data_IF_102269750455
#
_entry.id   IF_102269750455
#
_cell.length_a   1.000
_cell.length_b   1.000
_cell.length_c   1.000
_cell.angle_alpha   90.00
_cell.angle_beta   90.00
_cell.angle_gamma   90.00
#
_symmetry.space_group_name_H-M   'P 1'
#
loop_
_entity.id
_entity.type
_entity.pdbx_description
1 polymer ?
#
# COMPACT_ATOMS: atom_id res chain seq x y z
N UNK A 1 43.58 -26.52 -13.64
CA UNK A 1 43.67 -28.24 -13.41
C UNK A 1 43.52 -28.99 -12.56
N UNK A 2 42.58 -29.68 -12.90
CA UNK A 2 41.61 -31.25 -12.27
C UNK A 2 42.98 -31.81 -11.59
N UNK A 3 43.24 -31.39 -10.65
CA UNK A 3 43.94 -32.54 -9.42
C UNK A 3 42.85 -34.39 -9.47
N UNK A 4 43.76 -34.88 -10.49
CA UNK A 4 42.90 -36.26 -10.53
C UNK A 4 42.77 -37.09 -9.47
N UNK A 5 43.73 -36.93 -8.58
CA UNK A 5 44.23 -38.40 -6.89
C UNK A 5 43.20 -37.62 -5.99
N UNK A 6 41.67 -37.24 -6.38
CA UNK A 6 40.81 -37.13 -5.05
C UNK A 6 40.32 -38.64 -5.00
N UNK A 7 40.44 -39.13 -3.48
CA UNK A 7 39.87 -40.35 -3.09
C UNK A 7 38.16 -40.76 -3.85
N UNK A 8 38.05 -42.38 -4.66
CA UNK A 8 36.61 -41.79 -5.15
C UNK A 8 35.81 -43.00 -4.43
N UNK A 9 36.31 -44.07 -3.41
CA UNK A 9 35.88 -44.91 -2.60
C UNK A 9 35.75 -43.99 -1.10
N UNK A 10 35.03 -45.06 0.07
CA UNK A 10 35.27 -45.11 1.05
C UNK A 10 36.64 -45.61 1.87
N UNK A 11 36.97 -46.61 1.15
CA UNK A 11 38.27 -47.46 1.61
C UNK A 11 39.23 -46.90 1.04
N UNK A 12 39.32 -46.02 -0.38
CA UNK A 12 40.54 -45.39 -0.21
C UNK A 12 40.90 -44.44 0.79
N UNK A 13 39.96 -43.31 0.76
CA UNK A 13 39.87 -42.59 2.44
C UNK A 13 40.24 -43.24 3.49
N UNK A 14 39.49 -44.36 3.91
CA UNK A 14 40.40 -45.21 5.19
C UNK A 14 41.78 -45.47 4.86
N UNK A 15 41.97 -45.97 4.00
CA UNK A 15 43.62 -46.12 3.90
C UNK A 15 44.37 -45.07 3.67
N UNK A 16 44.21 -43.88 3.59
CA UNK A 16 44.99 -42.53 3.17
C UNK A 16 45.93 -42.42 4.23
N UNK A 17 47.35 -42.29 4.30
CA UNK A 17 48.60 -42.23 5.09
C UNK A 17 48.50 -41.01 5.59
N UNK A 18 48.11 -40.38 6.90
CA UNK A 18 47.96 -39.16 7.68
C UNK A 18 49.38 -39.32 8.33
N UNK A 19 50.23 -40.17 8.53
CA UNK A 19 51.35 -39.59 9.65
C UNK A 19 52.29 -40.68 9.35
N UNK A 20 53.97 -40.99 9.73
CA UNK A 20 54.61 -41.87 9.98
C UNK A 20 55.62 -40.97 11.38
N UNK A 21 55.56 -41.86 12.12
CA UNK A 21 56.01 -41.66 13.44
C UNK A 21 56.85 -42.88 13.84
N UNK A 22 58.12 -43.10 13.71
CA UNK A 22 59.09 -43.81 14.04
C UNK A 22 59.21 -45.04 13.42
N UNK A 23 58.88 -44.51 11.46
CA UNK A 23 58.90 -45.75 10.45
C UNK A 23 57.58 -46.56 10.64
N UNK A 24 56.61 -46.22 11.49
CA UNK A 24 55.39 -46.89 11.09
C UNK A 24 54.33 -45.69 10.74
N UNK A 25 53.64 -46.03 9.41
CA UNK A 25 52.90 -45.00 8.77
C UNK A 25 51.42 -45.62 9.47
N UNK A 26 50.97 -44.59 9.97
CA UNK A 26 49.47 -44.16 10.52
C UNK A 26 48.34 -44.05 9.74
N UNK A 27 47.29 -44.85 9.29
CA UNK A 27 46.19 -44.42 8.56
C UNK A 27 45.06 -43.74 8.92
N UNK A 28 44.46 -43.40 8.06
CA UNK A 28 42.88 -42.46 8.53
C UNK A 28 42.19 -43.38 9.51
N UNK A 29 42.19 -44.58 9.19
CA UNK A 29 41.37 -46.18 9.97
C UNK A 29 41.77 -46.46 11.19
N UNK A 30 42.78 -45.85 11.45
CA UNK A 30 43.87 -45.91 12.50
C UNK A 30 43.41 -44.79 13.92
N UNK A 31 42.65 -44.02 13.11
CA UNK A 31 42.61 -42.70 14.01
C UNK A 31 40.92 -41.92 14.14
N UNK A 32 40.19 -42.50 13.02
CA UNK A 32 39.22 -42.14 12.45
C UNK A 32 38.05 -43.13 11.75
N UNK A 33 37.03 -43.39 11.78
CA UNK A 33 36.10 -44.27 10.80
C UNK A 33 35.05 -43.33 10.16
N UNK A 34 35.65 -43.63 8.49
CA UNK A 34 35.26 -42.96 7.14
C UNK A 34 34.24 -43.94 6.86
N UNK A 35 33.05 -43.25 6.67
CA UNK A 35 31.83 -43.87 6.36
C UNK A 35 31.43 -42.71 5.14
N UNK A 36 30.40 -43.67 4.27
CA UNK A 36 29.40 -43.03 3.32
C UNK A 36 28.45 -42.39 4.33
N UNK A 37 28.16 -41.11 4.08
CA UNK A 37 26.73 -40.71 5.32
C UNK A 37 26.16 -39.44 4.85
N UNK A 38 25.76 -39.01 5.14
CA UNK A 38 24.68 -37.21 5.39
C UNK A 38 25.42 -36.82 6.84
N UNK A 39 25.28 -35.37 7.24
CA UNK A 39 25.24 -34.45 7.99
C UNK A 39 23.96 -34.89 8.80
N UNK A 40 23.68 -35.35 9.93
CA UNK A 40 22.74 -35.45 10.72
C UNK A 40 21.52 -33.84 10.20
N UNK A 41 20.63 -34.38 10.04
CA UNK A 41 19.38 -33.80 9.50
C UNK A 41 18.71 -32.76 10.58
N UNK A 42 19.17 -31.42 10.57
CA UNK A 42 19.32 -30.46 11.52
C UNK A 42 17.67 -29.43 10.89
N UNK A 43 17.41 -29.83 9.60
CA UNK A 43 16.44 -28.66 9.18
C UNK A 43 15.72 -29.42 8.22
N UNK A 44 14.15 -29.58 8.04
CA UNK A 44 13.62 -30.31 6.92
C UNK A 44 12.25 -29.17 6.71
N UNK A 45 11.76 -28.93 5.59
CA UNK A 45 10.60 -28.23 4.74
C UNK A 45 9.77 -28.77 4.15
N UNK A 46 8.17 -28.38 4.57
CA UNK A 46 7.31 -29.79 4.22
C UNK A 46 6.26 -28.68 3.47
N UNK A 47 5.33 -28.76 2.46
CA UNK A 47 4.30 -28.22 2.29
C UNK A 47 3.19 -29.13 2.17
N UNK A 48 2.43 -28.71 2.89
CA UNK A 48 0.90 -29.24 3.20
C UNK A 48 1.27 -31.14 3.30
N UNK A 49 2.65 -31.16 4.29
CA UNK A 49 2.77 -32.29 5.13
C UNK A 49 3.82 -33.64 3.98
N UNK A 50 4.19 -32.88 2.94
CA UNK A 50 4.82 -33.77 1.55
C UNK A 50 6.37 -32.49 1.86
N UNK A 51 7.55 -33.19 1.51
CA UNK A 51 8.62 -32.52 1.65
C UNK A 51 9.10 -31.85 0.37
N UNK A 52 9.39 -30.56 0.85
CA UNK A 52 9.81 -29.55 0.00
C UNK A 52 11.18 -29.09 0.10
N UNK A 53 11.36 -28.03 -0.82
CA UNK A 53 12.82 -27.31 -0.64
C UNK A 53 11.80 -25.57 -0.70
N UNK A 54 12.04 -24.80 0.47
CA UNK A 54 11.91 -23.75 0.20
C UNK A 54 13.39 -22.62 0.15
N UNK A 55 13.13 -22.51 -1.67
CA UNK A 55 13.80 -20.91 -1.51
C UNK A 55 13.28 -19.68 -1.50
N UNK A 56 14.44 -18.85 -0.94
CA UNK A 56 13.82 -17.71 0.02
C UNK A 56 14.26 -16.62 -1.01
N UNK A 57 13.79 -15.43 -1.80
CA UNK A 57 14.90 -14.96 -2.85
C UNK A 57 14.25 -13.55 -1.78
N UNK A 58 15.26 -12.75 -1.54
CA UNK A 58 15.39 -11.48 -0.99
C UNK A 58 16.14 -10.22 -1.84
N UNK A 59 15.11 -8.96 -1.88
CA UNK A 59 15.03 -8.10 -2.60
C UNK A 59 16.56 -7.46 -1.68
N UNK A 60 17.73 -6.75 -2.58
CA UNK A 60 19.12 -6.38 -2.46
C UNK A 60 18.75 -4.97 -2.72
N UNK A 61 18.79 -3.96 -1.77
CA UNK A 61 19.08 -2.46 -2.40
C UNK A 61 17.49 -1.75 -2.72
N UNK A 62 18.01 -1.52 -3.99
CA UNK A 62 16.92 0.03 -4.31
C UNK A 62 15.91 -0.46 -5.42
N UNK A 63 15.84 -1.98 -5.67
CA UNK A 63 15.47 -3.19 -6.70
C UNK A 63 14.23 -2.96 -6.85
N UNK A 64 13.16 -2.74 -7.82
CA UNK A 64 11.44 -2.83 -8.09
C UNK A 64 11.41 -4.16 -7.31
N UNK A 65 10.34 -4.59 -6.22
CA UNK A 65 9.77 -5.70 -6.07
C UNK A 65 8.53 -6.34 -7.06
N UNK A 66 8.28 -5.60 -7.89
CA UNK A 66 7.05 -5.83 -9.15
C UNK A 66 8.50 -6.54 -10.19
N UNK A 67 9.12 -5.55 -10.79
CA UNK A 67 10.33 -6.32 -11.49
C UNK A 67 11.48 -7.97 -11.11
N UNK A 68 11.58 -7.82 -9.59
CA UNK A 68 11.95 -9.04 -9.20
C UNK A 68 10.97 -10.07 -9.33
N UNK A 69 9.94 -9.98 -8.98
CA UNK A 69 8.59 -11.00 -8.83
C UNK A 69 8.54 -11.04 -10.28
N UNK A 70 8.27 -10.56 -11.35
CA UNK A 70 8.39 -10.74 -12.70
C UNK A 70 9.32 -11.15 -13.62
N UNK A 71 10.58 -11.33 -13.17
CA UNK A 71 11.28 -11.92 -13.52
C UNK A 71 11.59 -13.03 -13.34
N UNK A 72 11.23 -13.63 -11.79
CA UNK A 72 11.12 -14.96 -11.11
C UNK A 72 10.21 -15.25 -12.31
N UNK A 73 9.11 -15.43 -12.00
CA UNK A 73 7.51 -15.77 -12.53
C UNK A 73 8.13 -16.19 -14.21
N UNK A 74 8.96 -15.30 -14.76
CA UNK A 74 9.19 -15.30 -16.48
C UNK A 74 10.30 -16.29 -16.46
N UNK A 75 11.07 -16.81 -15.71
CA UNK A 75 11.97 -17.95 -15.70
C UNK A 75 11.34 -19.01 -15.17
N UNK A 76 10.71 -19.25 -14.58
CA UNK A 76 10.14 -20.93 -13.77
C UNK A 76 9.66 -21.36 -15.07
N UNK A 77 8.72 -21.09 -16.20
CA UNK A 77 8.44 -22.13 -16.65
C UNK A 77 9.20 -22.70 -17.69
N UNK A 78 10.54 -21.61 -18.05
CA UNK A 78 11.87 -22.23 -18.34
C UNK A 78 12.51 -23.39 -17.77
N UNK A 79 11.88 -23.38 -16.64
CA UNK A 79 13.16 -24.33 -15.29
C UNK A 79 12.45 -25.15 -15.19
N UNK A 80 11.00 -25.55 -15.14
CA UNK A 80 9.93 -26.63 -15.69
C UNK A 80 10.10 -27.46 -16.36
N UNK A 81 10.63 -27.07 -17.82
CA UNK A 81 10.76 -27.91 -18.38
C UNK A 81 11.82 -28.89 -18.54
N UNK A 82 13.15 -28.27 -17.93
CA UNK A 82 14.54 -28.44 -17.67
C UNK A 82 14.35 -29.65 -16.44
N UNK A 83 13.59 -29.46 -15.23
CA UNK A 83 13.04 -30.05 -14.46
C UNK A 83 12.71 -31.63 -14.43
N UNK A 84 12.92 -32.27 -13.70
CA UNK A 84 11.85 -33.35 -13.29
C UNK A 84 10.39 -33.59 -13.30
N UNK A 85 9.42 -33.76 -14.10
CA UNK A 85 8.05 -33.68 -13.83
C UNK A 85 7.44 -34.31 -12.64
N UNK A 86 8.20 -34.92 -11.57
CA UNK A 86 7.52 -35.29 -10.13
C UNK A 86 7.89 -33.77 -9.35
N UNK A 87 8.81 -32.51 -9.94
CA UNK A 87 8.91 -31.90 -9.38
C UNK A 87 8.00 -30.37 -9.17
N UNK A 88 7.18 -29.81 -8.72
CA UNK A 88 5.91 -28.97 -8.68
C UNK A 88 6.66 -27.66 -7.92
N UNK A 89 6.99 -26.49 -8.60
CA UNK A 89 7.07 -25.63 -7.96
C UNK A 89 6.00 -24.70 -7.93
N UNK A 90 5.78 -23.97 -6.83
CA UNK A 90 4.95 -23.01 -6.00
C UNK A 90 4.82 -21.98 -5.52
N UNK A 91 4.57 -20.95 -5.47
CA UNK A 91 4.61 -19.44 -4.96
C UNK A 91 3.95 -19.23 -3.90
N UNK A 92 4.92 -18.79 -2.86
CA UNK A 92 4.49 -18.81 -1.69
C UNK A 92 5.39 -17.31 -1.14
N UNK A 93 3.95 -16.36 -0.24
CA UNK A 93 5.01 -15.12 0.09
C UNK A 93 4.87 -14.12 -1.19
N UNK A 94 4.24 -14.18 -1.87
CA UNK A 94 4.49 -12.68 -2.91
C UNK A 94 4.50 -11.35 -2.95
N UNK A 95 5.09 -11.12 -2.43
CA UNK A 95 5.02 -9.51 -1.87
C UNK A 95 4.39 -8.44 -2.89
N UNK A 96 4.31 -8.75 -4.25
CA UNK A 96 3.62 -8.04 -5.04
C UNK A 96 2.72 -7.75 -5.12
N UNK A 97 1.74 -8.53 -4.83
CA UNK A 97 0.28 -8.39 -4.57
C UNK A 97 0.22 -7.18 -3.64
N UNK A 98 0.82 -6.56 -2.58
CA UNK A 98 1.00 -5.33 -1.70
C UNK A 98 0.94 -3.86 -2.85
N UNK A 99 1.96 -4.27 -3.57
CA UNK A 99 2.39 -3.50 -4.39
C UNK A 99 1.37 -2.57 -5.27
N UNK A 100 0.82 -4.16 -6.15
CA UNK A 100 -0.31 -4.19 -7.09
C UNK A 100 -1.35 -3.55 -6.52
N UNK A 101 -1.87 -3.90 -5.22
CA UNK A 101 -3.17 -3.58 -4.64
C UNK A 101 -3.02 -1.99 -4.18
N UNK A 102 -2.30 -1.61 -4.03
CA UNK A 102 -1.51 -0.32 -3.78
C UNK A 102 -1.92 0.48 -4.69
N UNK A 103 -1.30 0.11 -6.07
CA UNK A 103 -1.10 0.63 -7.33
C UNK A 103 -2.73 0.93 -7.78
N UNK A 104 -3.14 -0.38 -7.76
CA UNK A 104 -4.65 -0.73 -8.11
C UNK A 104 -5.65 0.48 -7.56
N UNK A 105 -5.22 0.59 -6.13
CA UNK A 105 -6.35 1.66 -4.58
C UNK A 105 -5.70 2.79 -5.49
N UNK A 106 -4.83 3.54 -5.45
CA UNK A 106 -4.41 4.70 -5.89
C UNK A 106 -5.47 5.25 -7.01
N UNK A 107 -5.17 4.59 -8.50
CA UNK A 107 -5.79 4.39 -9.38
C UNK A 107 -7.06 4.53 -9.27
N UNK A 108 -8.08 3.61 -8.49
CA UNK A 108 -9.22 3.63 -8.27
C UNK A 108 -9.72 4.75 -7.52
N UNK A 109 -9.07 5.50 -6.48
CA UNK A 109 -9.20 6.68 -5.85
C UNK A 109 -8.98 7.71 -6.50
N UNK A 110 -8.47 7.61 -7.60
CA UNK A 110 -8.26 8.96 -8.74
C UNK A 110 -9.25 9.34 -9.37
N UNK A 111 -9.73 8.18 -9.92
CA UNK A 111 -10.81 7.52 -10.59
C UNK A 111 -12.19 8.46 -10.04
N UNK A 112 -12.39 7.75 -8.86
CA UNK A 112 -13.31 7.94 -7.93
C UNK A 112 -13.45 9.20 -7.39
N UNK A 113 -12.21 9.74 -7.48
CA UNK A 113 -12.03 11.32 -6.64
C UNK A 113 -12.36 12.68 -8.01
N UNK A 114 -11.81 12.15 -9.45
CA UNK A 114 -12.00 12.82 -10.37
C UNK A 114 -13.40 12.56 -10.94
N UNK A 115 -14.08 11.78 -10.90
CA UNK A 115 -15.57 11.73 -11.42
C UNK A 115 -16.74 12.57 -10.08
N UNK A 116 -15.93 11.94 -8.36
CA UNK A 116 -17.06 12.96 -7.87
C UNK A 116 -16.97 14.40 -8.03
N UNK A 117 -15.63 14.79 -7.96
CA UNK A 117 -15.14 16.80 -8.51
C UNK A 117 -16.18 16.81 -9.89
N UNK A 118 -15.91 16.36 -10.83
CA UNK A 118 -16.30 16.22 -11.88
C UNK A 118 -17.98 16.03 -12.29
N UNK A 119 -18.87 15.55 -11.11
CA UNK A 119 -19.79 15.56 -10.92
C UNK A 119 -21.07 16.56 -9.87
N UNK A 120 -19.71 17.57 -8.71
CA UNK A 120 -20.27 18.70 -7.97
C UNK A 120 -19.53 19.84 -8.99
N UNK A 121 -18.71 19.85 -9.84
CA UNK A 121 -18.67 21.11 -10.49
C UNK A 121 -19.30 20.96 -11.52
N UNK A 122 -20.10 19.76 -11.80
CA UNK A 122 -21.10 19.68 -13.42
C UNK A 122 -22.87 20.32 -12.47
N UNK A 123 -22.89 19.81 -11.43
CA UNK A 123 -23.76 20.15 -10.40
C UNK A 123 -23.66 21.92 -10.00
N UNK A 124 -22.95 22.44 -9.89
CA UNK A 124 -22.69 23.66 -9.35
C UNK A 124 -22.49 24.83 -10.50
N UNK A 125 -21.63 24.41 -11.20
CA UNK A 125 -20.75 25.65 -12.35
C UNK A 125 -22.04 25.36 -13.12
N UNK A 126 -22.48 24.04 -13.76
CA UNK A 126 -23.44 23.71 -15.26
C UNK A 126 -22.49 23.59 -15.94
N UNK A 127 -20.88 23.74 -16.03
CA UNK A 127 -20.68 23.76 -16.86
C UNK A 127 -19.72 22.71 -17.32
N UNK A 128 -19.84 21.69 -18.86
CA UNK A 128 -19.02 20.35 -18.59
C UNK A 128 -17.67 20.62 -18.74
N UNK A 129 -17.45 22.05 -19.73
CA UNK A 129 -16.18 22.62 -20.25
C UNK A 129 -15.04 22.60 -18.76
N UNK A 130 -15.41 23.85 -17.83
CA UNK A 130 -14.85 23.56 -17.18
C UNK A 130 -14.79 22.24 -15.81
N UNK A 131 -15.63 21.51 -16.02
CA UNK A 131 -15.33 20.32 -15.21
C UNK A 131 -14.12 19.37 -15.93
N UNK A 132 -14.02 19.43 -17.80
CA UNK A 132 -13.06 18.24 -18.23
C UNK A 132 -11.68 19.35 -18.16
N UNK A 133 -11.45 20.83 -17.88
CA UNK A 133 -10.52 21.56 -17.50
C UNK A 133 -9.68 21.25 -16.10
N UNK A 134 -10.39 20.82 -15.10
CA UNK A 134 -10.49 20.26 -13.92
C UNK A 134 -9.95 18.96 -13.53
N UNK A 135 -10.64 17.99 -14.50
CA UNK A 135 -10.70 16.57 -13.80
C UNK A 135 -9.31 16.14 -14.74
N UNK A 136 -9.10 17.14 -15.86
CA UNK A 136 -7.79 16.53 -16.76
C UNK A 136 -6.46 16.95 -15.66
N UNK A 137 -6.54 17.91 -15.17
CA UNK A 137 -5.25 18.70 -14.20
C UNK A 137 -4.94 17.37 -12.97
N UNK A 138 -5.91 16.67 -12.33
CA UNK A 138 -5.74 16.41 -11.39
C UNK A 138 -4.92 14.57 -12.14
N UNK A 139 -4.52 13.82 -12.69
CA UNK A 139 -4.22 12.94 -13.06
C UNK A 139 -2.60 13.46 -13.61
N UNK A 140 -2.71 14.58 -14.27
CA UNK A 140 -0.82 15.57 -14.66
C UNK A 140 -0.74 15.99 -13.29
N UNK A 141 -1.23 16.45 -12.38
CA UNK A 141 -0.10 16.99 -11.18
C UNK A 141 0.07 15.16 -10.38
N UNK A 142 -0.47 14.08 -10.53
CA UNK A 142 -0.01 12.50 -10.15
C UNK A 142 1.02 12.73 -10.88
N UNK A 143 1.28 12.63 -12.30
CA UNK A 143 2.12 12.18 -13.22
C UNK A 143 3.03 12.68 -12.99
N UNK A 144 3.17 14.11 -12.66
CA UNK A 144 4.68 15.21 -12.21
C UNK A 144 4.67 15.40 -11.40
N UNK A 145 4.61 14.28 -9.81
CA UNK A 145 5.03 14.15 -8.67
C UNK A 145 5.63 12.96 -8.77
N UNK A 146 5.25 11.66 -10.05
CA UNK A 146 5.92 10.59 -9.84
C UNK A 146 7.32 10.76 -11.05
N UNK A 147 7.33 11.79 -11.89
CA UNK A 147 8.26 12.30 -12.72
C UNK A 147 9.19 12.67 -12.27
N UNK A 148 9.08 13.17 -10.94
CA UNK A 148 9.62 13.83 -10.11
C UNK A 148 10.40 13.00 -9.29
N UNK A 149 9.83 12.23 -8.41
CA UNK A 149 10.28 10.87 -7.76
C UNK A 149 11.24 10.09 -8.41
N UNK A 150 10.80 9.72 -9.76
CA UNK A 150 11.50 8.76 -10.28
C UNK A 150 12.77 10.23 -10.84
N UNK A 151 13.19 10.60 -11.13
CA UNK A 151 14.44 11.56 -11.14
C UNK A 151 15.46 11.64 -9.94
N UNK A 152 14.31 11.78 -8.91
CA UNK A 152 15.34 11.27 -7.83
C UNK A 152 15.83 10.35 -6.87
N UNK A 153 15.37 9.05 -7.73
CA UNK A 153 15.61 7.58 -7.63
C UNK A 153 15.10 7.11 -6.75
N UNK A 154 13.21 7.81 -6.22
CA UNK A 154 13.02 6.88 -5.68
C UNK A 154 11.90 6.05 -6.02
N UNK A 155 11.44 4.82 -5.74
CA UNK A 155 10.60 3.70 -5.81
C UNK A 155 9.64 3.50 -6.06
N UNK A 156 8.69 3.77 -6.45
CA UNK A 156 7.26 3.45 -6.41
C UNK A 156 6.75 1.94 -5.32
N UNK A 157 6.66 3.09 -4.06
CA UNK A 157 6.65 1.54 -2.85
C UNK A 157 5.01 1.91 -2.17
N UNK A 158 4.60 1.47 -1.33
CA UNK A 158 3.52 1.41 -0.49
C UNK A 158 3.36 3.14 -0.03
N UNK A 159 4.30 3.66 0.37
CA UNK A 159 4.68 4.66 1.55
C UNK A 159 4.23 6.06 0.47
N UNK A 160 4.96 5.35 -0.69
CA UNK A 160 4.92 6.68 -2.05
C UNK A 160 3.75 6.81 -2.79
N UNK A 161 3.07 5.40 -2.89
CA UNK A 161 1.77 5.57 -3.64
C UNK A 161 0.27 5.82 -2.05
N UNK A 162 0.80 5.53 -1.04
CA UNK A 162 -0.05 6.12 0.00
C UNK A 162 -0.43 7.72 0.26
N UNK A 163 0.99 8.18 0.00
CA UNK A 163 1.01 9.80 -0.13
C UNK A 163 0.47 10.50 -1.48
N UNK A 164 0.98 9.31 -2.87
CA UNK A 164 -0.03 9.80 -3.75
C UNK A 164 -1.47 9.92 -3.35
N UNK A 165 -1.97 9.08 -2.89
CA UNK A 165 -3.50 8.71 -2.71
C UNK A 165 -4.06 10.03 -1.65
N UNK A 166 -2.95 10.46 -1.10
CA UNK A 166 -3.68 11.47 0.44
C UNK A 166 -3.51 12.79 -0.44
N UNK A 167 -2.89 13.24 -1.40
CA UNK A 167 -2.61 13.80 -2.67
C UNK A 167 -3.60 13.78 -3.08
N UNK A 168 -4.05 13.04 -3.87
CA UNK A 168 -5.26 13.25 -4.91
C UNK A 168 -6.52 13.74 -4.22
N UNK A 169 -6.53 13.51 -3.02
CA UNK A 169 -7.74 14.27 -2.12
C UNK A 169 -7.67 16.36 -2.07
N UNK A 170 -6.78 16.27 -2.23
CA UNK A 170 -6.05 18.07 -1.90
C UNK A 170 -5.90 18.55 -2.92
N UNK A 171 -5.32 17.94 -4.08
CA UNK A 171 -5.24 18.57 -5.44
C UNK A 171 -6.15 19.40 -5.96
N UNK A 172 -7.30 18.78 -5.94
CA UNK A 172 -8.96 18.93 -6.29
C UNK A 172 -8.48 20.59 -6.22
N UNK A 173 -8.37 21.33 -4.84
CA UNK A 173 -9.08 22.58 -4.95
C UNK A 173 -8.30 23.75 -5.80
N UNK A 174 -7.07 23.08 -5.83
CA UNK A 174 -6.11 24.54 -6.54
C UNK A 174 -6.78 24.56 -8.14
N UNK A 175 -7.34 24.04 -8.48
CA UNK A 175 -8.09 23.76 -10.19
C UNK A 175 -9.31 24.31 -10.08
N UNK A 176 -9.74 23.65 -9.30
CA UNK A 176 -11.65 23.85 -8.71
C UNK A 176 -11.35 25.94 -8.75
N UNK A 177 -11.10 26.13 -7.68
CA UNK A 177 -10.97 27.55 -7.44
C UNK A 177 -10.27 28.70 -8.33
N UNK A 178 -9.04 28.15 -9.14
CA UNK A 178 -9.04 29.18 -10.54
C UNK A 178 -9.94 29.12 -11.62
N UNK A 179 -10.72 28.26 -11.46
CA UNK A 179 -11.88 27.86 -13.06
C UNK A 179 -12.89 28.97 -12.30
N UNK A 180 -13.16 28.37 -11.10
CA UNK A 180 -14.65 29.23 -10.19
C UNK A 180 -14.38 30.77 -10.80
N UNK A 181 -13.20 31.20 -9.80
CA UNK A 181 -13.00 32.92 -10.04
C UNK A 181 -12.80 32.72 -11.30
N UNK A 182 -12.32 32.42 -12.12
CA UNK A 182 -12.38 33.10 -13.69
C UNK A 182 -13.44 32.90 -14.05
N UNK A 183 -14.93 31.90 -14.09
CA UNK A 183 -16.21 32.08 -13.99
C UNK A 183 -16.80 33.20 -13.48
N UNK A 184 -16.44 33.35 -12.16
CA UNK A 184 -17.33 34.48 -11.20
C UNK A 184 -16.75 35.78 -12.53
N UNK A 185 -15.73 36.31 -12.95
CA UNK A 185 -15.40 37.49 -14.51
C UNK A 185 -16.03 37.40 -15.26
N UNK A 186 -16.09 36.21 -15.74
CA UNK A 186 -16.70 35.93 -17.07
C UNK A 186 -18.39 36.18 -16.62
N UNK A 187 -19.07 35.81 -15.51
CA UNK A 187 -20.40 36.12 -15.20
C UNK A 187 -20.48 37.72 -15.22
N UNK A 188 -19.41 38.44 -14.26
CA UNK A 188 -19.58 39.99 -14.40
C UNK A 188 -18.94 40.49 -15.63
N UNK A 189 -19.23 39.84 -16.29
CA UNK A 189 -19.40 40.76 -18.41
C UNK A 189 -18.09 40.67 -18.53
N UNK A 190 -16.70 40.26 -18.42
CA UNK A 190 -15.19 40.76 -18.54
C UNK A 190 -14.94 39.68 -19.80
N UNK A 191 -14.42 39.98 -20.62
CA UNK A 191 -14.02 39.31 -21.95
C UNK A 191 -13.24 38.20 -21.50
N UNK A 192 -12.99 36.89 -21.95
CA UNK A 192 -12.41 35.70 -21.70
C UNK A 192 -10.81 35.65 -21.35
N UNK A 193 -10.29 36.25 -22.22
CA UNK A 193 -9.49 36.46 -21.97
C UNK A 193 -8.76 38.00 -20.63
N UNK A 194 -9.49 38.63 -20.16
CA UNK A 194 -9.29 39.50 -18.94
C UNK A 194 -9.77 38.28 -17.98
N UNK A 195 -10.84 37.59 -18.03
CA UNK A 195 -11.48 37.07 -16.98
C UNK A 195 -10.54 35.80 -16.44
N UNK A 196 -9.42 35.33 -17.20
CA UNK A 196 -8.74 34.27 -17.40
C UNK A 196 -7.26 35.41 -16.22
N UNK A 197 -7.08 36.04 -17.00
CA UNK A 197 -5.62 37.41 -16.22
C UNK A 197 -6.08 37.35 -15.17
N UNK A 198 -7.39 38.23 -14.85
CA UNK A 198 -7.54 38.52 -13.42
C UNK A 198 -8.10 37.48 -12.80
N UNK A 199 -8.72 36.47 -13.12
CA UNK A 199 -9.37 35.36 -12.02
C UNK A 199 -7.85 34.61 -11.84
N UNK A 200 -7.10 34.24 -12.57
CA UNK A 200 -5.72 33.59 -12.19
C UNK A 200 -4.78 34.57 -11.13
N UNK A 201 -4.38 36.02 -11.84
CA UNK A 201 -4.07 36.98 -10.90
C UNK A 201 -4.54 37.47 -9.39
N UNK A 202 -5.80 36.90 -9.37
CA UNK A 202 -6.13 37.28 -8.15
C UNK A 202 -5.88 36.47 -6.61
N UNK A 203 -5.54 34.99 -7.41
CA UNK A 203 -5.93 33.79 -6.59
C UNK A 203 -4.26 33.47 -6.30
N UNK A 204 -3.45 33.80 -7.01
CA UNK A 204 -2.23 33.74 -7.34
C UNK A 204 -1.13 33.25 -5.09
N UNK A 205 -1.55 34.74 -5.46
CA UNK A 205 -1.04 35.06 -3.59
C UNK A 205 -1.68 34.09 -2.67
N UNK A 206 -2.75 33.75 -2.61
CA UNK A 206 -3.78 33.13 -1.35
C UNK A 206 -3.33 31.30 -1.55
N UNK A 207 -3.53 31.14 -3.29
CA UNK A 207 -2.97 29.69 -3.45
C UNK A 207 -1.81 29.73 -2.78
N UNK A 208 -0.83 30.21 -3.08
CA UNK A 208 0.66 29.93 -3.07
C UNK A 208 1.14 30.12 -1.50
N UNK A 209 0.19 30.89 -0.34
CA UNK A 209 0.69 30.78 0.61
C UNK A 209 -0.33 29.58 1.23
N UNK A 210 -1.28 29.11 1.24
CA UNK A 210 -2.11 27.66 1.32
C UNK A 210 -0.94 26.53 0.92
N UNK A 211 -0.26 26.76 -0.13
CA UNK A 211 0.52 25.30 -0.68
C UNK A 211 2.08 25.60 0.22
N UNK A 212 2.46 26.39 0.58
CA UNK A 212 3.45 26.73 1.22
C UNK A 212 2.66 26.45 3.10
N UNK A 213 1.52 26.47 3.44
CA UNK A 213 1.23 26.38 4.38
C UNK A 213 1.17 24.64 4.66
N UNK A 214 0.80 24.07 3.52
CA UNK A 214 0.59 22.70 3.62
C UNK A 214 1.84 22.33 3.68
N UNK A 215 2.78 22.58 2.98
CA UNK A 215 4.15 22.05 2.71
C UNK A 215 5.16 22.14 4.10
N UNK A 216 4.81 23.29 4.82
CA UNK A 216 5.24 23.23 6.53
C UNK A 216 4.95 21.95 7.04
N UNK A 217 3.85 21.95 6.93
CA UNK A 217 2.54 21.00 7.62
C UNK A 217 3.78 19.28 7.55
N UNK A 218 4.10 19.11 6.97
CA UNK A 218 4.85 17.90 5.85
C UNK A 218 6.14 18.16 6.59
N UNK A 219 7.29 19.10 6.56
CA UNK A 219 8.46 18.87 7.11
C UNK A 219 8.39 18.50 8.23
N UNK A 220 8.05 18.08 9.51
CA UNK A 220 8.57 17.46 10.59
C UNK A 220 8.63 15.90 10.06
N UNK A 221 8.33 15.20 8.61
CA UNK A 221 8.57 14.05 8.80
C UNK A 221 9.58 13.40 8.37
N UNK A 222 10.55 14.69 7.32
CA UNK A 222 11.98 14.64 7.07
C UNK A 222 13.00 14.46 8.12
N UNK A 223 12.30 15.05 9.38
CA UNK A 223 13.13 14.75 10.88
C UNK A 223 13.27 13.84 11.67
N UNK A 224 12.31 12.78 11.19
CA UNK A 224 11.89 11.96 12.03
C UNK A 224 13.05 10.66 11.82
N UNK A 225 13.53 10.54 13.63
CA UNK A 225 14.50 8.71 13.42
C UNK A 225 14.14 8.29 12.89
N UNK A 226 15.24 7.24 12.57
CA UNK A 226 15.36 5.77 12.37
C UNK A 226 14.22 4.88 11.37
N UNK A 227 13.56 4.27 11.83
CA UNK A 227 12.78 3.47 10.48
C UNK A 227 11.85 4.12 10.15
N UNK A 228 10.84 5.29 11.22
CA UNK A 228 10.05 5.74 10.66
C UNK A 228 10.19 7.11 9.74
N UNK A 229 11.29 8.17 9.74
CA UNK A 229 11.94 8.89 9.15
C UNK A 229 12.03 8.33 7.55
N UNK A 230 12.72 6.60 7.40
CA UNK A 230 12.41 5.84 6.63
C UNK A 230 11.19 5.85 5.92
N UNK A 231 10.34 5.34 6.57
CA UNK A 231 9.20 5.10 5.82
C UNK A 231 8.18 6.16 5.31
N UNK A 232 8.26 7.29 6.23
CA UNK A 232 7.33 8.81 6.03
C UNK A 232 7.76 9.63 5.53
N UNK A 233 9.40 9.72 5.11
CA UNK A 233 9.71 10.69 4.21
C UNK A 233 9.24 10.78 2.54
N UNK A 234 9.73 9.27 1.93
CA UNK A 234 9.14 9.18 0.59
C UNK A 234 7.32 9.53 0.52
N UNK A 235 6.70 9.48 1.51
CA UNK A 235 4.93 9.76 1.45
C UNK A 235 5.08 11.33 1.39
N UNK A 236 5.77 11.93 2.55
CA UNK A 236 5.76 13.36 2.35
C UNK A 236 6.16 14.07 0.83
N UNK A 237 7.39 13.47 0.35
CA UNK A 237 8.00 13.54 -0.94
C UNK A 237 7.07 13.70 -2.00
N UNK A 238 6.35 12.38 -2.35
CA UNK A 238 4.98 11.99 -3.08
C UNK A 238 4.09 13.39 -2.81
N UNK A 239 3.84 13.49 -1.93
CA UNK A 239 2.64 14.54 -1.60
C UNK A 239 3.09 15.60 -2.02
N UNK A 240 4.45 16.44 -1.45
CA UNK A 240 4.81 18.07 -1.61
C UNK A 240 4.89 17.41 -3.38
N UNK A 241 5.31 17.18 -3.91
CA UNK A 241 5.69 16.85 -5.62
C UNK A 241 4.34 17.35 -5.90
N UNK A 242 3.17 16.24 -5.55
CA UNK A 242 1.87 16.57 -6.23
C UNK A 242 1.35 17.63 -5.79
N UNK A 243 1.49 18.28 -4.73
CA UNK A 243 0.72 19.48 -4.48
C UNK A 243 1.86 20.79 -5.40
N UNK A 244 2.96 20.98 -5.33
CA UNK A 244 3.45 21.59 -6.19
C UNK A 244 3.61 21.55 -7.63
N UNK A 245 3.27 20.21 -8.57
CA UNK A 245 2.79 19.75 -10.17
C UNK A 245 1.28 20.61 -10.01
N UNK A 246 0.19 20.46 -8.81
CA UNK A 246 -1.32 21.00 -8.89
C UNK A 246 -0.92 22.55 -8.65
N UNK A 247 -0.19 23.22 -8.24
CA UNK A 247 -0.31 24.53 -8.45
C UNK A 247 0.94 24.89 -9.47
N UNK A 248 2.11 24.47 -10.04
CA UNK A 248 1.76 25.08 -11.54
C UNK A 248 0.83 24.77 -12.45
N UNK A 249 0.32 23.77 -12.75
CA UNK A 249 -0.85 23.13 -13.30
C UNK A 249 -2.19 23.94 -13.29
N UNK A 250 -2.19 24.30 -12.46
CA UNK A 250 -3.27 25.50 -11.60
C UNK A 250 -2.94 26.50 -12.70
N UNK A 251 -1.47 27.57 -12.62
CA UNK A 251 -1.05 29.05 -12.82
C UNK A 251 -0.83 28.71 -14.89
N UNK A 252 -0.71 27.51 -15.16
CA UNK A 252 -0.53 27.02 -16.79
C UNK A 252 -1.25 26.47 -17.64
N UNK A 253 -1.35 25.42 -17.21
CA UNK A 253 -2.51 24.56 -17.51
C UNK A 253 -4.10 24.93 -17.32
N UNK A 254 -4.78 25.13 -16.53
CA UNK A 254 -5.75 25.36 -16.22
C UNK A 254 -6.21 26.70 -16.84
N UNK A 255 -5.30 28.02 -16.58
CA UNK A 255 -5.85 29.27 -17.47
C UNK A 255 -5.71 28.93 -19.44
N UNK A 256 -4.76 27.96 -19.79
CA UNK A 256 -4.50 27.77 -20.93
C UNK A 256 -5.39 26.68 -21.51
N UNK A 257 -6.19 26.11 -20.62
CA UNK A 257 -7.13 25.38 -21.48
C UNK A 257 -8.55 25.79 -21.20
N UNK A 258 -8.73 26.96 -20.19
CA UNK A 258 -9.73 27.42 -20.17
C UNK A 258 -10.04 28.99 -21.32
N UNK A 259 -8.50 29.13 -21.98
CA UNK A 259 -9.05 30.09 -22.97
C UNK A 259 -9.30 29.44 -24.40
N UNK A 260 -9.18 28.01 -24.66
CA UNK A 260 -9.97 27.27 -25.52
C UNK A 260 -11.28 26.56 -25.65
N UNK A 261 -11.88 26.82 -24.26
CA UNK A 261 -12.69 25.44 -23.48
C UNK A 261 -13.57 26.41 -23.23
N UNK A 262 -13.98 27.88 -22.73
CA UNK A 262 -14.76 29.07 -22.51
C UNK A 262 -14.97 30.09 -23.25
N UNK A 263 -16.04 29.93 -23.14
CA UNK A 263 -16.40 31.04 -24.17
C UNK A 263 -17.03 32.19 -23.22
N UNK A 264 -16.86 33.49 -23.97
CA UNK A 264 -17.52 34.62 -23.02
C UNK A 264 -19.24 34.49 -23.32
N UNK A 265 -19.73 34.96 -22.38
CA UNK A 265 -20.80 35.19 -22.14
C UNK A 265 -22.20 36.23 -22.56
N UNK A 266 -20.92 36.97 -23.54
CA UNK A 266 -21.43 38.34 -24.27
C UNK A 266 -22.58 37.15 -25.28
N UNK A 267 -22.73 36.03 -25.45
CA UNK A 267 -23.22 35.38 -26.74
C UNK A 267 -24.11 34.60 -25.88
N UNK A 268 -23.82 34.56 -24.47
CA UNK A 268 -24.66 33.90 -23.15
C UNK A 268 -25.72 35.30 -22.74
N UNK A 269 -25.61 35.91 -22.64
CA UNK A 269 -27.17 37.33 -22.37
C UNK A 269 -27.98 36.99 -23.19
N UNK A 270 -27.91 36.84 -24.05
CA UNK A 270 -29.15 36.31 -25.17
C UNK A 270 -29.82 34.94 -24.43
N UNK A 271 -28.84 34.09 -24.28
CA UNK A 271 -29.45 32.65 -23.78
C UNK A 271 -29.56 32.57 -22.25
N UNK A 272 -29.08 33.21 -21.27
CA UNK A 272 -29.61 33.85 -20.04
C UNK A 272 -30.70 35.23 -19.89
N UNK A 273 -31.01 35.91 -20.74
CA UNK A 273 -32.40 36.26 -20.94
C UNK A 273 -33.28 35.78 -21.71
N UNK A 274 -32.94 34.61 -22.40
CA UNK A 274 -33.75 33.46 -23.11
C UNK A 274 -34.16 32.21 -22.59
N UNK A 275 -33.39 31.86 -20.90
CA UNK A 275 -33.51 31.70 -20.05
C UNK A 275 -34.60 32.65 -19.04
N UNK A 276 -34.21 33.18 -18.58
CA UNK A 276 -35.18 34.06 -18.09
C UNK A 276 -36.66 34.44 -18.65
N UNK A 277 -36.61 34.53 -20.03
CA UNK A 277 -37.73 34.38 -20.25
C UNK A 277 -38.34 33.32 -20.53
N UNK A 278 -37.71 32.09 -20.84
CA UNK A 278 -38.25 30.77 -20.72
C UNK A 278 -38.44 30.34 -19.71
N UNK A 279 -37.95 30.60 -18.65
CA UNK A 279 -38.79 30.62 -16.90
C UNK A 279 -39.91 31.36 -16.87
N UNK A 280 -40.08 32.44 -17.32
CA UNK A 280 -41.63 33.48 -17.21
C UNK A 280 -42.32 32.62 -18.01
N UNK A 281 -42.24 31.71 -18.80
CA UNK A 281 -43.46 31.29 -19.95
C UNK A 281 -43.09 30.10 -19.39
N UNK A 282 -43.06 29.66 -18.11
CA UNK A 282 -43.35 28.05 -17.71
C UNK A 282 -42.82 27.15 -18.38
N UNK A 283 -41.92 27.11 -19.46
CA UNK A 283 -41.57 25.87 -20.07
C UNK A 283 -40.55 25.23 -19.47
N UNK A 284 -41.03 24.06 -19.36
CA UNK A 284 -40.17 22.77 -18.05
C UNK A 284 -38.72 22.31 -18.94
N UNK A 285 -37.20 22.64 -18.46
CA UNK A 285 -36.07 22.21 -19.53
C UNK A 285 -36.95 20.85 -20.12
N UNK A 286 -36.10 20.84 -20.85
CA UNK A 286 -36.54 19.62 -21.92
C UNK A 286 -35.37 18.38 -21.57
N UNK A 287 -34.29 18.55 -20.52
CA UNK A 287 -33.25 17.86 -20.11
C UNK A 287 -33.71 17.27 -19.26
N UNK A 288 -33.62 15.52 -18.77
CA UNK A 288 -33.53 15.62 -17.68
C UNK A 288 -32.33 16.11 -16.51
N UNK A 289 -31.37 16.03 -16.82
CA UNK A 289 -30.52 17.13 -16.41
C UNK A 289 -30.41 17.90 -15.95
N UNK A 290 -31.42 18.72 -16.48
CA UNK A 290 -31.06 20.49 -16.12
C UNK A 290 -31.94 20.23 -15.02
N UNK A 291 -33.05 19.50 -15.33
CA UNK A 291 -34.35 19.33 -14.12
C UNK A 291 -33.53 19.13 -12.84
N UNK A 292 -32.58 17.85 -12.99
CA UNK A 292 -31.93 17.29 -11.43
C UNK A 292 -30.95 18.73 -11.23
N UNK A 293 -30.69 19.64 -11.99
CA UNK A 293 -29.52 20.35 -11.65
C UNK A 293 -30.46 21.74 -11.29
N UNK A 294 -31.67 22.40 -11.65
CA UNK A 294 -32.78 22.90 -10.99
C UNK A 294 -33.40 22.82 -10.04
N UNK A 295 -33.25 20.91 -9.59
CA UNK A 295 -34.15 20.48 -7.98
C UNK A 295 -32.80 20.65 -7.16
N UNK A 296 -31.39 20.63 -7.60
CA UNK A 296 -30.39 20.71 -6.57
C UNK A 296 -30.18 22.36 -6.28
N UNK A 297 -30.37 23.13 -7.52
CA UNK A 297 -29.98 24.37 -7.05
C UNK A 297 -31.09 24.86 -6.07
N UNK A 298 -32.62 24.96 -6.28
CA UNK A 298 -33.65 25.06 -5.33
C UNK A 298 -33.72 24.42 -3.78
N UNK A 299 -32.92 23.32 -3.80
CA UNK A 299 -32.47 22.47 -2.12
C UNK A 299 -31.14 23.46 -2.19
N UNK A 300 -30.22 23.92 -2.72
CA UNK A 300 -28.81 24.40 -2.32
C UNK A 300 -29.20 25.81 -1.46
N UNK A 301 -30.16 26.73 -2.34
CA UNK A 301 -30.95 27.94 -2.03
C UNK A 301 -31.00 27.88 -0.61
N UNK A 302 -31.78 27.40 0.26
CA UNK A 302 -32.46 26.60 1.30
C UNK A 302 -31.54 26.22 2.54
N UNK A 303 -30.60 25.74 1.71
CA UNK A 303 -29.11 25.38 2.46
C UNK A 303 -28.38 27.03 2.42
N UNK A 304 -28.12 27.36 1.87
CA UNK A 304 -27.54 28.40 1.87
C UNK A 304 -27.87 29.59 3.17
N UNK A 305 -29.46 29.55 2.74
CA UNK A 305 -30.32 30.61 3.43
C UNK A 305 -30.06 30.15 5.05
N UNK A 306 -30.39 28.81 5.35
CA UNK A 306 -30.00 28.22 6.76
C UNK A 306 -28.69 28.89 7.07
N UNK A 307 -27.70 28.43 6.01
CA UNK A 307 -26.07 28.80 6.74
C UNK A 307 -26.21 30.16 7.30
N UNK A 308 -26.59 31.21 6.09
CA UNK A 308 -26.64 32.25 6.64
C UNK A 308 -27.21 32.55 7.87
N UNK A 309 -28.64 31.85 8.48
CA UNK A 309 -29.00 32.62 9.29
C UNK A 309 -28.03 31.72 10.66
N UNK A 310 -27.69 30.76 10.62
CA UNK A 310 -27.20 29.94 11.92
C UNK A 310 -25.38 30.90 11.67
N UNK A 311 -25.15 31.87 10.45
CA UNK A 311 -23.56 32.38 10.82
C UNK A 311 -24.46 34.01 11.47
N UNK A 312 -24.77 34.48 10.77
CA UNK A 312 -25.45 35.42 11.63
C UNK A 312 -25.94 35.58 13.19
N UNK A 313 -26.48 34.35 13.21
CA UNK A 313 -26.98 33.70 14.87
C UNK A 313 -25.39 33.93 15.92
N UNK A 314 -24.34 32.91 14.85
CA UNK A 314 -23.18 32.75 15.86
C UNK A 314 -22.26 33.97 15.98
N UNK A 315 -22.23 34.99 14.90
CA UNK A 315 -21.76 36.19 14.76
C UNK A 315 -22.52 37.02 16.13
N UNK A 316 -23.47 36.89 16.41
CA UNK A 316 -24.26 38.05 17.26
C UNK A 316 -23.72 37.62 18.65
N UNK A 317 -23.95 36.29 18.67
CA UNK A 317 -23.31 35.50 20.10
C UNK A 317 -22.07 34.78 19.75
N UNK A 318 -21.13 35.70 19.37
CA UNK A 318 -19.57 35.13 18.98
C UNK A 318 -18.96 34.42 20.47
N UNK A 319 -19.09 35.43 21.40
CA UNK A 319 -18.71 34.98 22.90
C UNK A 319 -19.06 33.76 23.32
N UNK A 320 -20.38 33.36 23.13
CA UNK A 320 -21.04 32.29 23.68
C UNK A 320 -20.80 31.12 22.82
N UNK A 321 -20.66 31.67 21.19
CA UNK A 321 -20.32 30.22 20.16
C UNK A 321 -18.78 29.80 20.09
N UNK A 322 -18.00 31.26 20.75
CA UNK A 322 -16.53 30.66 20.74
C UNK A 322 -16.60 29.65 21.89
N UNK A 323 -17.03 30.18 23.27
CA UNK A 323 -16.80 29.54 24.83
C UNK A 323 -17.19 27.63 24.16
N UNK A 324 -18.51 27.61 23.42
CA UNK A 324 -19.34 26.59 23.24
C UNK A 324 -18.27 25.53 22.77
N UNK A 325 -17.80 26.22 21.42
CA UNK A 325 -16.96 25.34 20.33
C UNK A 325 -15.53 25.44 21.20
N UNK A 326 -15.16 25.85 21.99
CA UNK A 326 -14.04 25.32 23.23
C UNK A 326 -13.97 24.20 24.22
N UNK A 327 -15.44 24.62 24.79
CA UNK A 327 -15.78 23.24 25.22
C UNK A 327 -15.93 22.11 24.64
N UNK A 328 -16.92 22.17 22.98
CA UNK A 328 -16.26 21.05 22.94
C UNK A 328 -14.72 20.47 22.57
N UNK A 329 -14.35 21.35 22.33
CA UNK A 329 -12.76 20.76 21.58
C UNK A 329 -12.30 20.63 23.16
N UNK A 330 -12.39 20.70 24.03
CA UNK A 330 -11.77 20.56 25.14
C UNK A 330 -12.44 19.13 25.78
N UNK A 331 -13.51 19.12 25.29
CA UNK A 331 -13.73 17.67 25.70
C UNK A 331 -13.69 16.51 24.93
N UNK A 332 -13.77 17.47 23.73
CA UNK A 332 -12.97 15.86 22.63
C UNK A 332 -11.10 15.34 23.00
N UNK A 333 -10.64 16.26 23.81
CA UNK A 333 -9.43 15.48 25.07
C UNK A 333 -9.37 14.61 25.74
N UNK A 334 -10.53 14.66 26.22
CA UNK A 334 -11.83 13.23 27.20
C UNK A 334 -11.68 12.04 26.14
N UNK A 335 -11.55 11.95 24.95
CA UNK A 335 -11.29 11.02 23.72
C UNK A 335 -10.09 9.83 23.90
N UNK A 336 -8.61 10.94 23.92
CA UNK A 336 -7.89 10.83 23.61
C UNK A 336 -7.33 8.97 24.67
N UNK A 337 -8.11 9.09 25.95
CA UNK A 337 -7.27 7.55 26.72
C UNK A 337 -8.18 6.56 26.29
N UNK A 338 -8.80 7.18 25.37
CA UNK A 338 -10.09 5.63 24.71
C UNK A 338 -9.91 4.90 23.35
N UNK A 339 -8.50 5.90 22.70
CA UNK A 339 -7.79 5.94 21.59
C UNK A 339 -6.70 4.93 21.67
N UNK A 340 -7.17 3.08 21.04
CA UNK A 340 -5.85 2.63 21.29
C UNK A 340 -4.68 3.08 20.11
N UNK A 341 -3.16 3.04 20.15
CA UNK A 341 -2.24 3.17 19.72
C UNK A 341 -1.66 1.83 19.07
N UNK A 342 -1.59 2.00 17.95
CA UNK A 342 -1.08 1.45 16.95
C UNK A 342 0.12 1.89 15.99
N UNK A 343 1.34 1.89 16.26
CA UNK A 343 2.07 2.27 15.21
C UNK A 343 1.97 2.02 13.58
N UNK A 344 1.99 0.50 13.58
CA UNK A 344 1.48 -0.13 11.85
C UNK A 344 0.10 -0.41 12.26
N UNK A 345 -0.79 0.02 10.84
CA UNK A 345 -2.12 -0.91 10.79
C UNK A 345 -1.63 -1.99 10.27
N UNK A 346 -2.79 -2.99 11.02
CA UNK A 346 -2.94 -4.20 10.48
C UNK A 346 -3.31 -4.36 8.80
N UNK A 347 -2.52 -5.52 8.08
CA UNK A 347 -3.28 -5.11 6.77
C UNK A 347 -3.11 -6.78 6.23
N UNK A 348 -4.14 -6.77 6.17
CA UNK A 348 -4.92 -8.30 5.74
C UNK A 348 -3.97 -8.49 4.66
N UNK A 349 -3.20 -9.53 4.61
CA UNK A 349 -2.36 -10.09 2.92
C UNK A 349 -2.38 -11.46 2.76
N UNK A 350 -3.64 -12.53 3.57
CA UNK A 350 -4.20 -13.69 4.16
C UNK A 350 -2.80 -14.08 3.77
N UNK A 351 -1.89 -14.07 4.49
CA UNK A 351 -0.45 -15.34 5.41
C UNK A 351 -0.85 -14.75 6.46
N UNK A 352 -1.05 -16.05 7.23
CA UNK A 352 -0.56 -16.30 8.77
C UNK A 352 1.20 -17.18 9.37
N UNK A 353 1.83 -16.20 9.68
CA UNK A 353 3.55 -16.65 10.44
C UNK A 353 2.87 -16.99 11.30
N UNK A 354 3.02 -18.53 12.28
CA UNK A 354 3.18 -19.21 13.10
C UNK A 354 4.49 -20.13 13.76
N UNK A 355 5.19 -19.05 14.56
CA UNK A 355 6.27 -19.88 15.63
C UNK A 355 5.85 -21.26 15.78
N UNK A 356 6.26 -21.96 15.96
CA UNK A 356 5.87 -23.27 16.91
C UNK A 356 7.23 -23.37 17.49
N UNK A 357 7.66 -23.77 19.08
CA UNK A 357 8.67 -24.72 19.57
C UNK A 357 8.18 -25.76 20.38
N UNK A 358 8.56 -26.73 20.49
CA UNK A 358 8.44 -28.24 21.17
C UNK A 358 8.61 -28.13 22.18
N UNK A 359 8.57 -29.00 22.94
CA UNK A 359 9.38 -29.21 24.56
C UNK A 359 10.85 -29.21 24.04
N UNK A 360 12.27 -28.41 24.74
CA UNK A 360 13.20 -28.71 24.65
C UNK A 360 13.64 -30.06 24.56
N UNK A 361 14.99 -30.30 23.97
CA UNK A 361 15.25 -31.56 23.22
C UNK A 361 14.24 -32.94 22.56
N UNK A 362 13.63 -32.07 21.99
CA UNK A 362 12.20 -32.77 20.88
C UNK A 362 13.22 -32.69 19.92
N UNK A 363 13.24 -34.24 19.25
CA UNK A 363 14.16 -34.98 17.58
C UNK A 363 13.41 -33.89 16.78
N UNK A 364 13.58 -33.64 15.54
CA UNK A 364 13.38 -33.16 14.20
C UNK A 364 12.36 -34.03 13.58
N UNK A 365 12.30 -35.42 14.18
CA UNK A 365 10.90 -36.24 13.39
C UNK A 365 9.87 -35.81 14.07
N UNK A 366 10.22 -36.10 15.44
CA UNK A 366 9.23 -36.33 16.00
C UNK A 366 8.42 -34.42 16.65
N UNK A 367 8.86 -33.19 15.98
CA UNK A 367 8.58 -31.98 15.68
C UNK A 367 8.13 -32.01 14.84
N UNK A 368 8.45 -32.67 13.12
CA UNK A 368 7.38 -33.00 12.42
C UNK A 368 6.22 -33.50 12.63
N UNK A 369 5.98 -34.61 13.44
CA UNK A 369 4.90 -35.32 13.41
C UNK A 369 4.34 -34.43 14.33
N UNK A 370 4.85 -33.66 15.26
CA UNK A 370 3.66 -32.40 16.21
C UNK A 370 3.21 -31.47 14.85
N UNK A 371 3.78 -31.02 14.31
CA UNK A 371 3.63 -30.25 12.91
C UNK A 371 2.11 -30.79 12.18
N UNK A 372 2.52 -32.01 11.97
CA UNK A 372 1.40 -32.65 11.09
C UNK A 372 -0.07 -32.48 11.60
N UNK A 373 -0.01 -32.89 12.90
CA UNK A 373 -1.36 -32.30 14.02
C UNK A 373 -1.58 -31.27 14.18
N UNK A 374 -0.65 -29.83 14.03
CA UNK A 374 -0.87 -28.70 14.30
C UNK A 374 -1.79 -28.36 12.72
N UNK A 375 -1.04 -28.69 12.11
CA UNK A 375 -1.79 -28.72 10.66
C UNK A 375 -3.35 -28.80 10.58
N UNK A 376 -3.48 -30.44 10.83
CA UNK A 376 -4.36 -31.05 10.80
C UNK A 376 -5.36 -30.02 11.78
N UNK A 377 -5.21 -29.10 12.71
CA UNK A 377 -5.70 -28.65 13.65
C UNK A 377 -6.31 -27.47 13.15
N UNK A 378 -5.20 -26.69 12.37
CA UNK A 378 -5.50 -25.43 11.23
C UNK A 378 -6.53 -25.68 10.41
N UNK A 379 -6.13 -26.68 9.62
CA UNK A 379 -7.50 -27.31 8.40
C UNK A 379 -8.80 -27.54 9.28
N UNK A 380 -9.29 -27.83 10.16
CA UNK A 380 -10.23 -27.56 11.19
C UNK A 380 -10.58 -26.34 11.16
N UNK A 381 -9.72 -25.27 11.75
CA UNK A 381 -10.36 -23.88 11.86
C UNK A 381 -10.73 -22.88 10.88
N UNK A 382 -9.51 -23.38 9.28
CA UNK A 382 -9.73 -22.53 8.43
C UNK A 382 -10.47 -23.10 7.06
N UNK A 383 -11.95 -22.98 6.37
CA UNK A 383 -12.11 -23.38 5.26
C UNK A 383 -11.55 -24.21 4.18
N UNK A 384 -11.57 -25.23 3.58
CA UNK A 384 -10.59 -25.80 2.67
C UNK A 384 -10.58 -24.64 1.67
N UNK A 385 -11.61 -23.93 1.07
CA UNK A 385 -11.75 -22.83 -0.17
C UNK A 385 -11.23 -21.58 -0.07
N UNK A 386 -10.87 -21.44 1.79
CA UNK A 386 -10.33 -20.31 1.94
C UNK A 386 -8.53 -20.42 2.19
N UNK A 387 -8.18 -22.18 2.70
CA UNK A 387 -6.68 -22.34 2.59
C UNK A 387 -6.25 -22.33 1.41
N UNK A 388 -5.54 -21.85 1.30
CA UNK A 388 -4.19 -21.60 0.09
C UNK A 388 -3.39 -23.24 0.31
N UNK A 389 -2.29 -22.73 1.01
CA UNK A 389 -1.66 -24.00 1.16
C UNK A 389 -0.39 -23.55 2.75
N UNK A 390 -0.43 -25.00 3.31
CA UNK A 390 0.66 -25.05 4.65
C UNK A 390 2.00 -25.31 4.28
N UNK A 391 3.25 -24.35 4.64
CA UNK A 391 4.36 -24.71 4.38
C UNK A 391 4.93 -24.78 6.38
N UNK A 392 5.97 -25.68 6.13
CA UNK A 392 6.57 -25.66 7.61
C UNK A 392 8.24 -25.67 7.36
N UNK A 393 8.38 -24.65 8.09
CA UNK A 393 10.06 -24.67 7.97
C UNK A 393 10.55 -25.34 9.84
N UNK A 394 10.79 -26.40 9.33
CA UNK A 394 11.55 -27.02 10.57
C UNK A 394 12.82 -27.12 11.30
N UNK A 395 13.85 -26.68 12.24
CA UNK A 395 14.92 -26.70 12.91
C UNK A 395 15.59 -25.50 11.80
N UNK A 396 16.79 -25.33 12.28
CA UNK A 396 17.94 -24.70 11.76
C UNK A 396 18.28 -24.81 10.34
N UNK A 397 18.54 -23.82 9.45
CA UNK A 397 19.09 -23.87 7.94
C UNK A 397 20.75 -24.12 8.39
N UNK A 398 21.19 -25.28 7.60
CA UNK A 398 22.49 -25.32 7.76
C UNK A 398 23.36 -24.38 7.21
N UNK A 399 22.95 -23.49 6.01
CA UNK A 399 23.86 -22.64 5.68
C UNK A 399 23.70 -21.10 6.94
N UNK A 400 24.73 -20.71 7.05
CA UNK A 400 25.08 -19.39 7.99
C UNK A 400 24.21 -18.19 7.48
N UNK A 401 24.45 -18.25 5.84
CA UNK A 401 23.71 -17.17 5.28
C UNK A 401 21.99 -17.32 5.37
N UNK A 402 21.77 -18.25 5.24
CA UNK A 402 19.89 -18.79 5.56
C UNK A 402 19.59 -18.59 7.04
N UNK A 403 20.71 -18.45 7.90
CA UNK A 403 20.25 -18.39 9.24
C UNK A 403 20.15 -16.90 9.78
N UNK A 404 21.31 -16.05 8.97
CA UNK A 404 21.27 -14.68 9.40
C UNK A 404 20.34 -14.26 8.76
N UNK A 405 19.70 -14.25 7.75
CA UNK A 405 17.92 -14.14 7.06
C UNK A 405 16.78 -14.64 7.92
N UNK A 406 16.97 -15.47 9.11
CA UNK A 406 15.58 -16.18 9.38
C UNK A 406 15.13 -15.06 10.68
N UNK A 407 14.17 -14.47 10.77
CA UNK A 407 13.88 -13.84 11.40
C UNK A 407 13.02 -14.21 12.28
N UNK A 408 12.59 -15.52 12.78
CA UNK A 408 12.05 -16.32 13.69
C UNK A 408 12.42 -16.88 15.29
N UNK A 409 13.56 -16.50 14.89
CA UNK A 409 14.52 -16.94 16.49
C UNK A 409 15.00 -18.36 16.33
N UNK A 410 14.19 -19.36 15.75
CA UNK A 410 14.78 -20.43 16.05
C UNK A 410 15.78 -20.71 16.72
N UNK A 411 16.41 -21.82 17.70
CA UNK A 411 17.30 -22.41 18.34
C UNK A 411 17.80 -23.48 17.85
N UNK A 412 16.73 -24.59 17.55
CA UNK A 412 17.10 -26.13 17.15
C UNK A 412 15.99 -26.58 16.41
N UNK A 413 16.34 -28.11 16.90
CA UNK A 413 15.28 -29.12 15.93
C UNK A 413 13.54 -28.94 16.20
N UNK A 414 13.56 -28.57 17.54
CA UNK A 414 12.72 -28.78 18.12
C UNK A 414 11.78 -27.16 17.96
N UNK A 415 12.44 -25.99 17.32
CA UNK A 415 11.87 -24.95 16.89
C UNK A 415 11.40 -25.28 15.33
N UNK A 416 10.27 -24.33 15.06
CA UNK A 416 10.41 -24.33 13.35
C UNK A 416 9.03 -23.48 13.42
N UNK A 417 8.33 -23.30 11.89
CA UNK A 417 7.80 -21.92 11.62
C UNK A 417 6.70 -22.22 10.41
N UNK A 418 5.44 -22.10 10.90
CA UNK A 418 4.08 -22.98 10.29
C UNK A 418 3.82 -21.40 9.17
N UNK A 419 4.17 -22.09 8.03
CA UNK A 419 3.77 -20.72 7.16
C UNK A 419 1.91 -20.72 6.46
N UNK A 420 0.81 -20.41 6.80
CA UNK A 420 -0.35 -20.24 6.00
C UNK A 420 -0.49 -19.26 5.29
N UNK A 421 -0.85 -19.53 3.61
CA UNK A 421 -1.28 -18.70 3.09
C UNK A 421 -3.09 -19.24 2.88
N UNK A 422 -3.80 -17.93 2.74
CA UNK A 422 -4.74 -17.68 2.50
C UNK A 422 -5.74 -18.14 0.75
N UNK A 423 -6.67 -18.14 0.52
CA UNK A 423 -6.89 -17.80 -0.62
C UNK A 423 -7.11 -16.13 -0.84
N UNK A 424 -7.64 -15.33 -2.32
CA UNK A 424 -7.51 -14.06 -2.50
C UNK A 424 -9.09 -13.65 -1.82
N UNK A 425 -9.95 -14.73 -2.04
CA UNK A 425 -11.47 -14.39 -1.00
C UNK A 425 -11.89 -14.79 0.51
N UNK A 426 -10.72 -14.70 1.18
CA UNK A 426 -10.80 -15.33 2.76
C UNK A 426 -11.54 -14.33 3.48
N UNK A 427 -12.00 -14.99 4.49
CA UNK A 427 -12.66 -14.08 5.64
C UNK A 427 -11.37 -13.30 6.48
N UNK A 428 -11.62 -12.44 7.13
CA UNK A 428 -10.62 -11.40 7.99
C UNK A 428 -9.73 -12.19 8.30
N UNK A 429 -8.05 -12.41 8.45
CA UNK A 429 -7.02 -12.96 8.74
C UNK A 429 -6.95 -13.00 10.57
N UNK A 430 -7.47 -12.39 10.71
CA UNK A 430 -7.49 -11.83 12.12
C UNK A 430 -8.30 -12.51 13.04
N UNK A 431 -9.25 -12.36 12.81
CA UNK A 431 -10.62 -14.00 12.94
C UNK A 431 -9.72 -15.31 13.67
N UNK A 432 -8.80 -15.76 12.41
CA UNK A 432 -8.69 -17.25 12.24
C UNK A 432 -7.23 -17.04 13.12
N UNK A 433 -6.57 -16.03 13.52
CA UNK A 433 -4.93 -16.12 14.38
C UNK A 433 -5.66 -15.70 15.81
N UNK A 434 -6.67 -14.91 16.42
CA UNK A 434 -7.79 -14.85 17.39
C UNK A 434 -8.03 -16.11 17.78
N UNK A 435 -8.84 -17.42 17.10
CA UNK A 435 -8.83 -18.08 17.29
C UNK A 435 -7.76 -19.33 17.37
N UNK A 436 -6.71 -19.44 16.35
CA UNK A 436 -5.75 -20.49 16.40
C UNK A 436 -5.15 -19.95 17.56
N UNK A 437 -4.53 -18.68 18.38
CA UNK A 437 -4.04 -17.98 19.57
C UNK A 437 -4.98 -19.22 20.83
N UNK A 438 -6.28 -19.15 20.83
CA UNK A 438 -7.19 -20.13 21.63
C UNK A 438 -6.99 -21.74 21.93
N UNK A 439 -7.13 -22.03 20.59
CA UNK A 439 -7.03 -23.41 20.32
C UNK A 439 -5.74 -24.59 20.59
N UNK A 440 -5.01 -24.06 19.48
CA UNK A 440 -3.70 -24.54 19.57
C UNK A 440 -3.05 -24.39 20.98
N UNK A 441 -2.77 -23.70 22.01
CA UNK A 441 -2.04 -23.82 23.40
C UNK A 441 -2.74 -24.99 24.28
N UNK A 442 -3.74 -24.67 24.16
CA UNK A 442 -5.03 -26.06 24.80
C UNK A 442 -5.12 -27.57 23.89
N UNK A 443 -4.32 -27.36 23.34
CA UNK A 443 -4.55 -29.18 22.05
C UNK A 443 -3.16 -29.15 22.01
N UNK A 444 -2.12 -28.79 22.49
CA UNK A 444 -0.54 -29.05 22.21
C UNK A 444 -0.11 -28.32 23.73
N UNK A 445 -0.39 -29.03 24.49
CA UNK A 445 -0.04 -28.37 26.06
C UNK A 445 1.94 -28.80 26.33
N UNK A 446 2.86 -27.59 26.36
CA UNK A 446 4.37 -28.31 26.73
C UNK A 446 4.53 -27.48 25.31
N UNK A 447 4.42 -27.12 24.27
CA UNK A 447 4.44 -26.34 23.50
C UNK A 447 4.34 -25.12 23.45
N UNK A 448 4.99 -24.14 22.98
CA UNK A 448 4.84 -22.74 22.65
C UNK A 448 4.37 -22.42 21.43
N UNK A 449 3.65 -21.03 21.32
CA UNK A 449 3.34 -20.38 19.89
C UNK A 449 3.13 -19.17 19.89
N UNK A 450 3.78 -18.77 18.94
CA UNK A 450 3.81 -17.08 18.60
C UNK A 450 3.12 -16.85 16.81
N UNK A 451 2.57 -15.91 16.74
CA UNK A 451 1.55 -15.54 16.21
C UNK A 451 1.90 -13.72 15.71
#
# INVERSE_FOLDING_TARGET
MKLNNSPSAVDDLNNLPIKQIRGTTIYMRDVAHVRDGGAPQINTVRMNGRHAVLMTILKSGETSTLAIVDGVKSIIPRLEKALPKSLKITYFGDQSIFVRAAISGVVKEGVVAAALTALMILLFLGSWRSTVVIAASIPLAVLFSVAVLSALGQTLNIMTLGGLALAVGILVDDATVTIENINWHLENGKTVEQAILDGAQQIVMPAFVSLLCICIAFVPMFFLPGVSGFLFAPMAEAVLFALIGSFILSRTLVPTMASYLLVAHGDAKDASVARQHDAMEGHHPRNPLSRLQHRFEMRFEKVRADYHRVLVFALERRKAFCAGFLVFVLASFLLIPFLGENFFPAVDGGTISLHVRAPVGTRIEETAALFDHIENRIRQVIPPDQLGSIVDNIGLPVSGQNRAYLNTGGVGPEDGDILVSLTPDHSPTAGYVKALRTILPRSFPGSVFSF
#
